data_IF_732170723817
#
_entry.id   IF_732170723817
#
_cell.length_a   1.000
_cell.length_b   1.000
_cell.length_c   1.000
_cell.angle_alpha   90.00
_cell.angle_beta   90.00
_cell.angle_gamma   90.00
#
_symmetry.space_group_name_H-M   'P 1'
#
loop_
_entity.id
_entity.type
_entity.pdbx_description
1 polymer ?
#
# COMPACT_ATOMS: atom_id res chain seq x y z
N UNK A 1 -4.96 22.93 -8.87
CA UNK A 1 -5.52 22.39 -10.28
C UNK A 1 -5.40 21.39 -11.27
N UNK A 2 -7.03 21.04 -11.01
CA UNK A 2 -7.35 19.40 -10.96
C UNK A 2 -8.13 19.70 -12.26
N UNK A 3 -7.97 20.13 -13.50
CA UNK A 3 -8.53 20.64 -14.47
C UNK A 3 -7.96 20.23 -15.94
N UNK A 4 -7.09 19.45 -15.89
CA UNK A 4 -6.14 19.00 -17.54
C UNK A 4 -6.52 17.17 -17.83
N UNK A 5 -6.72 16.22 -17.11
CA UNK A 5 -6.65 15.09 -16.85
C UNK A 5 -8.16 14.33 -17.95
N UNK A 6 -9.17 15.63 -18.08
CA UNK A 6 -10.50 14.94 -18.72
C UNK A 6 -10.47 15.09 -19.90
N UNK A 7 -9.67 15.53 -20.43
CA UNK A 7 -9.62 16.11 -22.15
C UNK A 7 -8.88 15.02 -23.28
N UNK A 8 -7.99 14.08 -22.30
CA UNK A 8 -7.26 13.09 -23.00
C UNK A 8 -7.76 11.51 -23.24
N UNK A 9 -9.50 11.68 -22.77
CA UNK A 9 -9.98 9.85 -22.88
C UNK A 9 -11.29 10.51 -24.43
N UNK A 10 -10.18 10.30 -25.17
CA UNK A 10 -10.79 10.43 -26.36
C UNK A 10 -10.12 9.23 -27.32
N UNK A 11 -10.91 8.25 -27.26
CA UNK A 11 -9.95 7.10 -28.33
C UNK A 11 -9.87 5.69 -27.64
N UNK A 12 -9.73 4.91 -26.29
CA UNK A 12 -8.94 3.99 -25.58
C UNK A 12 -9.97 3.84 -24.42
N UNK A 13 -11.26 2.63 -24.33
CA UNK A 13 -11.58 2.28 -23.40
C UNK A 13 -10.85 1.99 -22.04
N UNK A 14 -10.05 2.76 -21.29
CA UNK A 14 -9.59 2.58 -20.31
C UNK A 14 -10.21 1.90 -19.46
N UNK A 15 -10.07 1.06 -18.55
CA UNK A 15 -10.87 0.06 -17.98
C UNK A 15 -10.65 0.69 -16.23
N UNK A 16 -11.51 1.35 -15.31
CA UNK A 16 -10.73 1.49 -14.17
C UNK A 16 -10.21 1.35 -13.25
N UNK A 17 -9.65 -0.16 -13.27
CA UNK A 17 -8.59 -1.14 -12.90
C UNK A 17 -7.39 -0.11 -13.54
N UNK A 18 -6.92 0.30 -14.89
CA UNK A 18 -6.27 0.72 -15.61
C UNK A 18 -5.65 2.39 -15.10
N UNK A 19 -6.92 2.61 -15.10
CA UNK A 19 -6.63 4.25 -14.21
C UNK A 19 -6.20 4.41 -12.75
N UNK A 20 -6.85 3.17 -11.97
CA UNK A 20 -6.13 3.20 -10.57
C UNK A 20 -4.86 2.83 -10.98
N UNK A 21 -4.58 1.75 -11.65
CA UNK A 21 -3.14 1.64 -11.67
C UNK A 21 -1.83 2.69 -11.81
N UNK A 22 -2.29 3.30 -12.58
CA UNK A 22 -1.83 4.46 -13.50
C UNK A 22 -1.94 5.54 -12.42
N UNK A 23 -2.77 6.22 -12.01
CA UNK A 23 -3.16 7.38 -10.48
C UNK A 23 -2.19 6.82 -9.70
N UNK A 24 -2.35 5.92 -9.08
CA UNK A 24 -1.43 4.92 -7.72
C UNK A 24 0.46 4.75 -8.08
N UNK A 25 0.33 4.93 -9.99
CA UNK A 25 1.39 4.31 -9.86
C UNK A 25 1.83 2.43 -9.55
N UNK A 26 1.07 1.97 -9.36
CA UNK A 26 1.17 0.84 -9.25
C UNK A 26 1.09 -0.48 -10.12
N UNK A 27 2.44 -0.84 -10.25
CA UNK A 27 2.15 -2.02 -10.87
C UNK A 27 2.51 -3.51 -9.95
N UNK A 28 1.96 -4.82 -10.63
CA UNK A 28 2.90 -5.82 -10.00
C UNK A 28 3.62 -6.97 -10.56
N UNK A 29 4.72 -7.52 -9.95
CA UNK A 29 5.77 -8.01 -10.79
C UNK A 29 5.57 -8.98 -9.95
N UNK A 30 6.13 -10.35 -10.71
CA UNK A 30 5.36 -11.33 -10.33
C UNK A 30 6.55 -11.62 -9.36
N UNK A 31 7.83 -11.57 -9.77
CA UNK A 31 9.34 -12.07 -8.65
C UNK A 31 9.55 -11.12 -7.59
N UNK A 32 9.09 -9.53 -7.63
CA UNK A 32 9.24 -8.98 -7.03
C UNK A 32 8.07 -7.84 -5.56
N UNK A 33 6.88 -8.10 -6.23
CA UNK A 33 5.60 -8.35 -6.18
C UNK A 33 5.06 -6.45 -6.09
N UNK A 34 4.47 -6.00 -5.42
CA UNK A 34 3.71 -5.13 -5.83
C UNK A 34 4.52 -4.05 -5.93
N UNK A 35 5.08 -3.01 -6.59
CA UNK A 35 5.58 -2.01 -7.24
C UNK A 35 4.85 -0.43 -6.96
N UNK A 36 5.12 0.52 -6.46
CA UNK A 36 4.64 2.00 -6.16
C UNK A 36 5.66 2.90 -6.83
N UNK A 37 5.48 3.94 -7.60
CA UNK A 37 6.32 5.03 -7.65
C UNK A 37 7.52 4.75 -8.04
N UNK A 38 7.66 3.42 -8.40
CA UNK A 38 8.86 2.56 -9.30
C UNK A 38 9.93 1.92 -7.69
N UNK A 39 9.15 1.92 -6.75
CA UNK A 39 9.93 1.78 -5.37
C UNK A 39 9.05 0.07 -4.98
N UNK A 40 10.03 -1.18 -5.56
CA UNK A 40 9.57 -2.44 -4.65
C UNK A 40 9.01 -2.03 -3.30
N UNK A 41 8.00 -2.75 -3.23
CA UNK A 41 7.57 -2.44 -1.82
C UNK A 41 7.66 -3.87 -0.79
N UNK A 42 7.50 -4.89 -1.08
CA UNK A 42 8.18 -5.61 -0.60
C UNK A 42 10.24 -5.59 -0.20
N UNK A 43 10.53 -4.94 -0.53
CA UNK A 43 12.20 -4.58 -0.11
C UNK A 43 12.42 -3.71 0.57
N UNK A 44 11.45 -2.62 0.45
CA UNK A 44 11.40 -1.63 1.18
C UNK A 44 10.58 -1.49 3.19
N UNK A 45 9.28 -2.37 2.73
CA UNK A 45 8.58 -2.20 3.67
C UNK A 45 8.29 -3.20 4.16
N UNK A 46 8.61 -4.46 3.73
CA UNK A 46 8.65 -6.13 4.85
C UNK A 46 8.83 -6.20 5.78
N UNK A 47 10.03 -5.73 6.47
CA UNK A 47 10.16 -5.89 7.87
C UNK A 47 9.28 -4.66 8.61
N UNK A 48 9.14 -3.74 8.52
CA UNK A 48 8.07 -2.80 8.79
C UNK A 48 6.16 -3.54 9.19
N UNK A 49 6.34 -4.35 8.09
CA UNK A 49 4.91 -4.60 8.16
C UNK A 49 5.09 -6.29 8.89
N UNK A 50 5.83 -6.90 8.90
CA UNK A 50 6.16 -7.91 9.80
C UNK A 50 6.30 -8.10 11.45
N UNK A 51 7.00 -6.87 11.53
CA UNK A 51 6.84 -5.83 13.05
C UNK A 51 5.30 -5.56 13.29
N UNK A 52 4.63 -4.54 12.57
CA UNK A 52 3.29 -4.18 12.84
C UNK A 52 2.46 -5.23 12.98
N UNK A 53 2.89 -6.26 11.64
CA UNK A 53 1.50 -7.78 11.20
C UNK A 53 1.82 -8.72 12.66
N UNK A 54 2.59 -8.68 13.47
CA UNK A 54 2.88 -9.53 14.75
C UNK A 54 3.71 -10.88 13.74
N UNK A 55 4.52 -10.66 13.02
CA UNK A 55 4.68 -11.65 12.06
C UNK A 55 3.70 -12.53 10.66
N UNK A 56 2.61 -12.12 11.38
CA UNK A 56 1.52 -12.71 10.20
C UNK A 56 1.70 -12.28 8.87
N UNK A 57 2.40 -11.74 8.12
CA UNK A 57 2.79 -11.12 6.95
C UNK A 57 4.32 -10.85 6.87
N UNK A 58 5.05 -11.68 5.90
CA UNK A 58 6.47 -11.07 5.44
C UNK A 58 6.51 -10.45 4.44
N UNK A 59 5.30 -9.81 3.79
CA UNK A 59 5.33 -9.46 2.13
C UNK A 59 3.65 -9.09 2.40
N UNK A 60 3.93 -7.88 0.98
CA UNK A 60 2.98 -7.69 0.31
C UNK A 60 1.92 -8.29 -0.90
N UNK A 61 2.58 -9.28 -0.78
CA UNK A 61 1.84 -10.59 -1.78
C UNK A 61 0.89 -10.88 -2.09
N UNK A 62 0.12 -11.08 -0.62
CA UNK A 62 -1.14 -11.28 -0.52
C UNK A 62 -1.86 -10.63 0.36
N UNK A 63 -2.54 -9.58 -0.68
CA UNK A 63 -3.87 -8.83 -1.05
C UNK A 63 -4.50 -8.74 -0.11
N UNK A 64 -5.43 -10.22 0.12
CA UNK A 64 -6.53 -10.42 1.01
C UNK A 64 -5.86 -10.62 2.64
N UNK A 65 -5.17 -11.60 2.49
CA UNK A 65 -4.58 -11.07 3.86
C UNK A 65 -3.98 -10.02 4.91
N UNK A 66 -3.51 -8.85 4.12
CA UNK A 66 -3.45 -8.01 4.14
C UNK A 66 -4.73 -6.98 4.45
N UNK A 67 -5.39 -6.81 3.78
CA UNK A 67 -6.69 -6.37 3.99
C UNK A 67 -7.31 -7.14 5.25
N UNK A 68 -7.30 -8.00 5.84
CA UNK A 68 -7.65 -8.56 6.81
C UNK A 68 -7.44 -8.36 7.82
N UNK A 69 -5.73 -8.21 8.12
CA UNK A 69 -5.14 -7.73 9.20
C UNK A 69 -4.94 -6.12 9.67
N UNK A 70 -4.77 -5.52 8.51
CA UNK A 70 -4.66 -3.76 8.53
C UNK A 70 -5.36 -3.05 9.89
N UNK A 71 -6.56 -3.64 9.74
CA UNK A 71 -7.35 -3.01 11.29
C UNK A 71 -5.54 -2.73 12.45
N UNK A 72 -5.31 -3.95 12.81
CA UNK A 72 -4.81 -4.42 13.59
C UNK A 72 -3.31 -3.71 13.03
N UNK A 73 -2.72 -3.29 11.88
CA UNK A 73 -1.27 -2.96 11.92
C UNK A 73 -2.06 -1.68 12.14
N UNK A 74 -2.92 -0.92 11.51
CA UNK A 74 -3.12 0.99 11.75
C UNK A 74 -3.33 1.17 13.38
N UNK A 75 -3.84 -0.12 13.99
CA UNK A 75 -3.99 0.37 15.58
C UNK A 75 -2.64 0.34 15.62
N UNK A 76 -1.31 -0.43 15.69
CA UNK A 76 -0.16 -0.26 16.28
C UNK A 76 1.11 0.80 15.75
N UNK A 77 0.44 1.33 14.91
CA UNK A 77 1.12 2.53 13.69
C UNK A 77 0.57 3.13 14.52
N UNK A 78 -0.33 3.78 14.79
CA UNK A 78 -1.26 5.04 15.27
C UNK A 78 -0.96 4.75 17.03
N UNK A 79 -0.67 3.75 17.70
CA UNK A 79 -0.22 3.67 18.97
C UNK A 79 1.40 4.16 19.50
N UNK A 80 2.49 3.68 17.90
CA UNK A 80 3.42 4.40 18.19
C UNK A 80 3.54 5.69 17.56
N UNK A 81 2.62 6.45 16.81
CA UNK A 81 2.80 7.70 16.80
C UNK A 81 2.31 8.92 17.66
N UNK A 82 1.32 8.27 18.69
CA UNK A 82 0.77 8.71 19.54
C UNK A 82 1.65 9.11 20.58
N UNK A 83 2.24 7.54 20.88
CA UNK A 83 3.39 7.56 22.32
C UNK A 83 4.65 8.28 21.69
N UNK A 84 5.07 8.35 20.34
CA UNK A 84 5.99 8.98 19.96
C UNK A 84 7.52 8.01 20.40
N UNK A 85 6.99 6.67 20.29
CA UNK A 85 7.93 5.94 21.00
C UNK A 85 8.33 5.11 19.70
N UNK A 86 9.35 5.41 18.61
CA UNK A 86 9.44 4.69 17.53
C UNK A 86 10.81 3.59 17.43
N UNK A 87 10.33 2.65 17.18
CA UNK A 87 11.00 1.15 17.17
C UNK A 87 12.37 2.01 16.36
N UNK A 88 13.50 1.93 16.90
CA UNK A 88 14.82 2.51 16.38
C UNK A 88 15.44 1.67 15.28
N UNK A 89 15.26 0.29 15.25
CA UNK A 89 15.33 -0.78 14.23
C UNK A 89 15.16 -0.35 13.33
N UNK A 90 13.86 -0.07 13.50
CA UNK A 90 12.87 -0.36 12.10
C UNK A 90 13.13 1.06 11.27
N UNK A 91 14.49 2.27 12.26
CA UNK A 91 14.12 3.52 11.90
C UNK A 91 12.83 4.42 11.47
N UNK A 92 11.87 4.19 12.36
CA UNK A 92 10.48 4.47 12.44
C UNK A 92 10.68 6.19 12.68
N UNK A 93 9.72 6.66 12.13
CA UNK A 93 9.21 8.06 12.46
C UNK A 93 7.84 7.75 11.84
N UNK A 94 6.98 9.18 12.51
CA UNK A 94 5.82 9.64 12.04
C UNK A 94 5.91 9.55 10.57
N UNK A 95 6.72 10.59 9.71
CA UNK A 95 6.30 10.65 8.33
C UNK A 95 6.48 9.00 7.90
N UNK A 96 7.45 8.07 7.92
CA UNK A 96 7.89 6.93 7.58
C UNK A 96 6.36 5.80 7.76
N UNK A 97 5.61 5.97 8.92
CA UNK A 97 4.89 5.54 9.60
C UNK A 97 3.74 5.80 8.53
N UNK A 98 3.50 7.29 8.34
CA UNK A 98 2.43 7.83 7.30
C UNK A 98 2.35 7.36 6.14
N UNK A 99 3.55 7.11 5.45
CA UNK A 99 3.85 6.50 4.36
C UNK A 99 3.74 5.03 4.05
N UNK A 100 3.77 4.12 4.97
CA UNK A 100 3.62 3.00 5.19
C UNK A 100 1.82 2.84 5.24
N UNK A 101 1.37 3.49 5.88
CA UNK A 101 -0.37 3.82 6.03
C UNK A 101 -1.27 3.56 4.77
N UNK A 102 -0.36 4.63 3.93
CA UNK A 102 -0.64 4.83 2.48
C UNK A 102 -0.86 4.00 1.50
N UNK A 103 0.73 2.96 1.40
CA UNK A 103 0.78 2.20 0.93
C UNK A 103 -0.55 1.04 1.27
N UNK A 104 -0.47 0.97 2.30
CA UNK A 104 -1.29 -0.40 2.72
C UNK A 104 -2.84 0.34 2.29
N UNK A 105 -3.14 1.52 2.21
CA UNK A 105 -4.36 1.90 1.95
C UNK A 105 -4.77 1.54 0.18
N UNK A 106 -3.39 2.14 -0.61
CA UNK A 106 -3.83 1.45 -2.04
C UNK A 106 -4.10 0.27 -2.65
N UNK A 107 -2.79 -0.37 -1.39
CA UNK A 107 -2.98 -1.88 -1.73
C UNK A 107 -4.66 -2.23 -1.38
N UNK A 108 -5.00 -2.15 -0.16
CA UNK A 108 -6.59 -2.67 0.29
C UNK A 108 -7.57 -1.99 -0.71
N UNK A 109 -7.15 -0.94 -1.53
CA UNK A 109 -8.39 -0.05 -2.03
C UNK A 109 -8.41 -0.70 -3.06
N UNK A 110 -6.77 -1.38 -3.87
CA UNK A 110 -6.75 -1.98 -5.41
C UNK A 110 -7.55 -3.28 -4.77
N UNK A 111 -7.33 -4.47 -3.75
CA UNK A 111 -8.37 -5.74 -3.87
C UNK A 111 -9.42 -5.44 -3.52
N UNK A 112 -10.40 -4.30 -2.63
CA UNK A 112 -11.51 -4.21 -2.71
C UNK A 112 -12.16 -3.56 -3.90
N UNK A 113 -11.25 -2.95 -4.59
CA UNK A 113 -12.49 -2.46 -6.13
C UNK A 113 -12.25 -3.40 -6.97
N UNK A 114 -11.22 -4.10 -7.37
CA UNK A 114 -10.72 -5.30 -8.67
C UNK A 114 -10.71 -6.47 -8.06
N UNK A 115 -10.14 -7.58 -6.52
CA UNK A 115 -9.81 -8.66 -6.56
C UNK A 115 -10.70 -9.31 -5.52
N UNK A 116 -11.24 -8.63 -4.49
CA UNK A 116 -12.46 -9.40 -3.62
C UNK A 116 -13.16 -10.20 -3.94
N UNK A 117 -14.06 -9.52 -5.04
CA UNK A 117 -15.52 -10.66 -5.36
C UNK A 117 -14.79 -11.52 -6.83
N UNK A 118 -13.82 -11.23 -7.16
CA UNK A 118 -13.44 -12.25 -8.21
C UNK A 118 -12.99 -13.41 -7.76
#
# INVERSE_FOLDING_TARGET
MFKKITQLFQGSKETPEKIYLEENQLKFDSERGPIINDVVINQKWSEHLEYFSNRKLQNFDNLQKLFLITPQINEKIDLEIATQRYVARLENTQEKLLQLKAIIQILNQYYVLFLRDK
#
